data_IF_973102542475
#
_entry.id   IF_973102542475
#
_cell.length_a   1.000
_cell.length_b   1.000
_cell.length_c   1.000
_cell.angle_alpha   90.00
_cell.angle_beta   90.00
_cell.angle_gamma   90.00
#
_symmetry.space_group_name_H-M   'P 1'
#
loop_
_entity.id
_entity.type
_entity.pdbx_description
1 polymer ?
#
# COMPACT_ATOMS: atom_id res chain seq x y z
N UNK A 1 40.37 17.14 -13.82
CA UNK A 1 39.27 16.79 -14.49
C UNK A 1 38.27 16.32 -13.63
N UNK A 2 36.97 16.99 -13.74
CA UNK A 2 36.23 16.66 -15.48
C UNK A 2 34.96 17.42 -15.53
N UNK A 3 34.96 18.33 -15.22
CA UNK A 3 33.55 19.02 -14.81
C UNK A 3 32.33 19.36 -16.10
N UNK A 4 33.23 18.60 -17.00
CA UNK A 4 32.36 18.96 -18.47
C UNK A 4 31.66 17.32 -18.36
N UNK A 5 32.55 16.09 -18.29
CA UNK A 5 32.10 14.68 -18.25
C UNK A 5 30.82 14.69 -17.11
N UNK A 6 31.03 15.35 -16.26
CA UNK A 6 29.73 15.18 -14.71
C UNK A 6 28.50 16.07 -15.29
N UNK A 7 28.80 17.45 -16.19
CA UNK A 7 27.07 17.89 -16.93
C UNK A 7 26.81 17.17 -17.97
N UNK A 8 27.49 16.83 -18.59
CA UNK A 8 26.88 15.19 -19.69
C UNK A 8 26.47 14.43 -19.38
N UNK A 9 26.92 14.00 -18.18
CA UNK A 9 26.11 12.49 -18.04
C UNK A 9 24.67 13.21 -17.24
N UNK A 10 24.77 14.09 -16.37
CA UNK A 10 23.47 14.85 -15.69
C UNK A 10 22.12 14.65 -16.65
N UNK A 11 23.11 15.55 -18.04
CA UNK A 11 21.70 15.46 -18.62
C UNK A 11 21.30 14.63 -19.27
N UNK A 12 22.49 13.69 -19.77
CA UNK A 12 21.26 11.92 -19.93
C UNK A 12 20.84 11.49 -19.41
N UNK A 13 21.06 11.57 -18.03
CA UNK A 13 20.45 10.58 -16.82
C UNK A 13 18.75 11.74 -16.64
N UNK A 14 18.73 12.62 -16.88
CA UNK A 14 17.85 13.81 -16.86
C UNK A 14 16.98 13.43 -17.92
N UNK A 15 17.81 13.29 -19.55
CA UNK A 15 16.12 13.38 -20.21
C UNK A 15 16.24 11.83 -20.46
N UNK A 16 16.46 10.29 -19.61
CA UNK A 16 16.02 9.36 -19.57
C UNK A 16 15.36 9.17 -18.53
N UNK A 17 15.28 9.82 -17.52
CA UNK A 17 14.44 9.83 -16.55
C UNK A 17 12.91 10.73 -17.38
N UNK A 18 13.28 11.80 -17.74
CA UNK A 18 11.70 12.35 -18.53
C UNK A 18 11.14 11.18 -19.27
N UNK A 19 11.82 10.51 -19.72
CA UNK A 19 11.28 9.81 -20.74
C UNK A 19 10.33 8.38 -19.74
N UNK A 20 11.04 7.91 -18.86
CA UNK A 20 10.20 7.05 -17.90
C UNK A 20 9.21 7.62 -16.80
N UNK A 21 9.27 9.02 -16.61
CA UNK A 21 8.18 9.66 -16.35
C UNK A 21 6.81 9.69 -17.20
N UNK A 22 7.27 10.25 -18.44
CA UNK A 22 6.38 10.08 -19.15
C UNK A 22 5.56 8.76 -19.65
N UNK A 23 6.11 8.04 -19.63
CA UNK A 23 5.83 6.45 -19.64
C UNK A 23 4.87 6.29 -19.03
N UNK A 24 5.37 6.24 -17.50
CA UNK A 24 4.40 5.82 -16.47
C UNK A 24 3.47 7.37 -16.24
N UNK A 25 3.51 8.13 -16.42
CA UNK A 25 2.00 9.35 -16.76
C UNK A 25 1.26 8.29 -17.62
N UNK A 26 1.69 8.02 -19.09
CA UNK A 26 0.68 7.54 -19.87
C UNK A 26 0.01 6.33 -19.39
N UNK A 27 0.63 5.31 -18.71
CA UNK A 27 0.35 4.45 -18.72
C UNK A 27 -0.89 4.56 -17.59
N UNK A 28 -0.79 5.34 -16.59
CA UNK A 28 -1.96 5.88 -15.14
C UNK A 28 -3.11 6.35 -15.89
N UNK A 29 -3.14 6.85 -17.06
CA UNK A 29 -4.00 8.05 -17.74
C UNK A 29 -4.53 6.87 -18.60
N UNK A 30 -4.84 5.49 -18.71
CA UNK A 30 -5.71 4.18 -19.08
C UNK A 30 -6.84 4.17 -18.41
N UNK A 31 -7.42 4.82 -18.78
CA UNK A 31 -8.69 4.81 -17.60
C UNK A 31 -9.65 4.19 -17.97
N UNK A 32 -9.51 3.31 -18.90
CA UNK A 32 -10.39 1.52 -18.58
C UNK A 32 -9.46 0.60 -19.29
N UNK A 33 -8.92 0.15 -18.19
CA UNK A 33 -7.96 -1.04 -18.45
C UNK A 33 -9.01 -2.01 -17.98
N UNK A 34 -8.80 -3.20 -19.14
CA UNK A 34 -10.36 -4.36 -19.13
C UNK A 34 -9.62 -5.51 -18.28
N UNK A 35 -10.75 -5.86 -17.68
CA UNK A 35 -10.49 -7.09 -16.50
C UNK A 35 -9.23 -8.59 -17.13
N UNK A 36 -9.45 -8.71 -18.12
CA UNK A 36 -8.39 -9.59 -18.51
C UNK A 36 -6.93 -9.35 -18.87
N UNK A 37 -6.45 -7.84 -18.41
CA UNK A 37 -5.36 -7.16 -18.49
C UNK A 37 -4.86 -7.50 -16.96
N UNK A 38 -5.14 -7.37 -16.20
CA UNK A 38 -4.72 -7.77 -14.50
C UNK A 38 -5.79 -9.21 -13.73
N UNK A 39 -6.71 -9.62 -14.21
CA UNK A 39 -6.92 -10.79 -14.05
C UNK A 39 -6.12 -11.66 -14.39
N UNK A 40 -5.39 -12.45 -13.68
CA UNK A 40 -4.49 -13.69 -13.38
C UNK A 40 -4.95 -14.80 -12.87
N UNK A 41 -4.06 -15.97 -12.41
CA UNK A 41 -4.04 -16.75 -12.15
C UNK A 41 -3.09 -17.40 -11.20
N UNK A 42 -3.41 -17.61 -9.44
CA UNK A 42 -2.05 -18.17 -8.67
C UNK A 42 -1.05 -18.80 -9.47
N UNK A 43 0.07 -19.19 -9.43
CA UNK A 43 0.75 -20.41 -9.61
C UNK A 43 0.44 -21.16 -8.50
N UNK A 44 0.52 -21.03 -7.15
CA UNK A 44 0.00 -22.07 -6.29
C UNK A 44 -1.41 -21.37 -5.42
N UNK A 45 -3.02 -22.12 -5.61
CA UNK A 45 -4.02 -22.08 -4.93
C UNK A 45 -4.26 -22.05 -3.31
N UNK A 46 -3.15 -22.20 -3.12
CA UNK A 46 -3.10 -22.06 -1.26
C UNK A 46 -2.13 -20.87 -1.22
N UNK A 47 -1.55 -19.90 -1.90
CA UNK A 47 -1.39 -18.75 -1.67
C UNK A 47 -2.52 -17.25 -1.98
N UNK A 48 -1.91 -17.00 -1.03
CA UNK A 48 -3.00 -15.38 -0.74
C UNK A 48 -2.17 -14.32 -1.54
N UNK A 49 -1.00 -14.27 -1.80
CA UNK A 49 -0.14 -13.44 -2.32
C UNK A 49 1.58 -14.00 -2.82
N UNK A 50 1.55 -13.69 -4.27
CA UNK A 50 2.58 -14.22 -4.87
C UNK A 50 3.80 -12.99 -5.31
N UNK A 51 4.87 -13.10 -5.00
CA UNK A 51 5.55 -12.33 -6.01
C UNK A 51 7.10 -12.68 -6.59
N UNK A 52 6.68 -11.96 -7.95
CA UNK A 52 7.58 -12.69 -8.47
C UNK A 52 8.81 -11.72 -9.60
N UNK A 53 9.58 -11.82 -8.96
CA UNK A 53 11.12 -11.19 -9.93
C UNK A 53 10.91 -8.94 -9.88
N UNK A 54 10.18 -9.19 -8.83
CA UNK A 54 9.77 -7.43 -8.75
C UNK A 54 10.57 -6.97 -8.67
N UNK A 55 10.58 -5.92 -9.63
CA UNK A 55 11.60 -4.45 -9.57
C UNK A 55 11.39 -3.31 -9.35
N UNK A 56 11.83 -2.91 -8.17
CA UNK A 56 11.05 -1.53 -8.09
C UNK A 56 12.04 -0.53 -7.80
N UNK A 57 12.09 0.71 -9.22
CA UNK A 57 13.43 1.63 -9.08
C UNK A 57 13.14 3.15 -8.72
N UNK A 58 13.72 3.41 -8.34
CA UNK A 58 13.95 5.09 -7.99
C UNK A 58 14.71 5.98 -9.13
N UNK A 59 14.15 6.37 -10.19
CA UNK A 59 14.91 7.33 -11.33
C UNK A 59 15.06 9.03 -9.90
N UNK A 60 16.16 9.04 -10.25
CA UNK A 60 16.51 10.30 -9.36
C UNK A 60 17.29 11.12 -10.13
N UNK A 61 17.70 12.94 -10.17
CA UNK A 61 18.42 13.47 -10.80
C UNK A 61 20.20 12.68 -10.59
N UNK A 62 20.81 12.06 -9.87
CA UNK A 62 21.97 11.29 -9.59
C UNK A 62 21.97 10.06 -10.32
N UNK A 63 20.74 9.26 -10.96
CA UNK A 63 20.75 8.09 -11.22
C UNK A 63 19.85 7.09 -10.92
N UNK A 64 19.29 5.77 -11.33
CA UNK A 64 18.66 4.80 -11.18
C UNK A 64 18.74 4.45 -10.05
N UNK A 65 18.40 4.61 -8.56
CA UNK A 65 18.78 3.44 -7.30
C UNK A 65 17.29 2.39 -7.32
N UNK A 66 17.49 0.60 -7.73
CA UNK A 66 17.50 -0.06 -7.92
C UNK A 66 16.73 -0.35 -6.26
N UNK A 67 15.48 -0.20 -5.37
CA UNK A 67 15.58 -0.23 -4.55
C UNK A 67 14.89 -1.73 -4.23
N UNK A 68 14.27 -2.44 -4.97
CA UNK A 68 14.43 -3.89 -5.04
C UNK A 68 14.68 -4.32 -6.58
N UNK A 69 15.23 -5.22 -6.72
CA UNK A 69 16.05 -6.00 -7.90
C UNK A 69 15.82 -7.60 -7.94
N UNK A 70 14.64 -8.00 -8.57
CA UNK A 70 13.99 -9.43 -8.79
C UNK A 70 13.88 -10.09 -7.69
N UNK A 71 13.12 -9.42 -6.61
CA UNK A 71 12.83 -10.14 -5.43
C UNK A 71 11.56 -11.30 -5.49
N UNK A 72 11.67 -12.58 -5.58
CA UNK A 72 10.15 -13.70 -5.50
C UNK A 72 10.38 -14.30 -4.24
N UNK A 73 9.00 -14.56 -3.83
CA UNK A 73 8.69 -15.02 -2.61
C UNK A 73 7.06 -14.97 -2.53
N UNK A 74 6.68 -16.31 -1.54
CA UNK A 74 5.02 -16.04 -1.69
C UNK A 74 4.86 -16.03 -0.23
N UNK A 75 3.15 -15.43 -0.25
CA UNK A 75 2.75 -15.68 1.58
C UNK A 75 1.38 -16.86 1.19
N UNK A 76 1.53 -18.03 2.13
CA UNK A 76 0.47 -18.88 1.43
C UNK A 76 -0.63 -18.45 2.77
N UNK A 77 -1.99 -18.98 2.19
CA UNK A 77 -3.42 -18.53 3.06
C UNK A 77 -3.31 -18.74 4.54
N UNK A 78 -3.36 -18.28 5.62
CA UNK A 78 -3.00 -18.69 6.95
C UNK A 78 -1.97 -18.31 7.84
N UNK A 79 -0.95 -17.76 6.93
CA UNK A 79 1.02 -17.88 7.32
C UNK A 79 0.91 -16.49 7.50
N UNK A 80 1.64 -16.30 8.65
CA UNK A 80 2.54 -14.97 8.30
C UNK A 80 3.95 -15.32 7.93
N UNK A 81 4.26 -14.50 7.09
CA UNK A 81 5.55 -14.32 6.47
C UNK A 81 6.50 -13.15 7.11
N UNK A 82 7.64 -13.34 7.48
CA UNK A 82 7.95 -12.09 7.68
C UNK A 82 9.48 -11.63 7.14
N UNK A 83 9.60 -10.20 6.63
CA UNK A 83 10.90 -10.23 5.93
C UNK A 83 12.30 -9.08 6.46
N UNK A 84 13.10 -10.05 6.47
CA UNK A 84 14.23 -9.20 7.60
C UNK A 84 15.22 -8.79 6.43
N UNK A 85 16.06 -8.27 7.40
CA UNK A 85 17.37 -7.32 6.73
C UNK A 85 17.44 -5.58 6.69
N UNK A 86 18.90 -5.51 6.82
CA UNK A 86 19.55 -4.48 6.88
C UNK A 86 19.02 -3.14 6.61
N UNK A 87 18.79 -2.02 7.28
CA UNK A 87 18.16 -0.70 7.04
C UNK A 87 18.61 -0.37 5.64
N UNK A 88 17.53 0.16 4.56
CA UNK A 88 17.79 0.52 3.46
C UNK A 88 17.77 -0.68 2.76
N UNK A 89 17.49 -1.97 2.98
CA UNK A 89 17.79 -3.30 1.90
C UNK A 89 16.96 -3.31 0.93
N UNK A 90 15.62 -2.57 0.63
CA UNK A 90 14.24 -2.65 0.23
C UNK A 90 12.90 -3.19 0.87
N UNK A 91 12.86 -4.01 1.89
CA UNK A 91 11.87 -3.95 2.95
C UNK A 91 10.74 -3.00 2.54
N UNK A 92 10.60 -1.88 3.09
CA UNK A 92 9.56 -1.24 3.38
C UNK A 92 9.10 -0.95 1.55
N UNK A 93 9.85 -0.75 0.39
CA UNK A 93 9.65 -0.79 -0.57
C UNK A 93 8.74 -1.67 -1.16
N UNK A 94 9.44 -3.45 -0.78
CA UNK A 94 8.88 -3.93 -1.19
C UNK A 94 7.10 -4.28 -0.37
N UNK A 95 7.02 -3.81 0.30
CA UNK A 95 5.67 -3.57 1.11
C UNK A 95 4.53 -2.28 0.17
N UNK A 96 5.31 -1.34 0.42
CA UNK A 96 4.74 -0.61 -0.75
C UNK A 96 4.38 -0.65 -2.03
N UNK A 97 5.33 -1.40 -2.51
CA UNK A 97 5.44 -1.95 -3.97
C UNK A 97 4.07 -2.63 -3.80
N UNK A 98 3.43 -3.84 -2.96
CA UNK A 98 2.50 -4.75 -3.20
C UNK A 98 1.35 -3.65 -2.78
N UNK A 99 1.52 -2.62 -1.77
CA UNK A 99 0.32 -1.91 -1.89
C UNK A 99 -0.26 -0.69 -2.92
N UNK A 100 1.11 -0.87 -3.57
CA UNK A 100 1.11 0.41 -5.06
C UNK A 100 1.38 1.48 -4.53
N UNK A 101 1.50 2.00 -3.43
CA UNK A 101 1.97 3.20 -2.54
C UNK A 101 3.60 3.98 -2.79
N UNK A 102 3.93 3.52 -3.94
CA UNK A 102 5.44 3.84 -3.96
C UNK A 102 4.97 5.58 -4.16
N UNK A 103 6.47 6.37 -4.16
CA UNK A 103 6.39 8.05 -4.39
C UNK A 103 6.63 8.10 -5.94
N UNK A 104 5.18 8.14 -6.81
CA UNK A 104 5.19 8.57 -8.28
C UNK A 104 5.25 9.90 -8.45
N UNK A 105 6.23 10.22 -9.56
CA UNK A 105 6.53 8.97 -10.76
C UNK A 105 7.62 8.94 -10.47
N UNK A 106 8.81 9.28 -9.47
CA UNK A 106 10.11 8.68 -9.00
C UNK A 106 10.28 7.57 -9.00
N UNK A 107 9.61 7.03 -7.90
CA UNK A 107 9.11 5.70 -7.73
C UNK A 107 8.47 4.17 -8.47
N UNK A 108 8.77 3.33 -9.27
CA UNK A 108 8.04 2.66 -10.03
C UNK A 108 8.35 1.10 -10.18
N UNK A 109 7.23 0.76 -10.14
CA UNK A 109 7.24 -1.08 -10.33
C UNK A 109 7.77 -0.79 -11.81
N UNK A 110 9.25 -1.40 -11.78
CA UNK A 110 10.00 -1.65 -13.02
C UNK A 110 9.83 -2.75 -14.29
N UNK A 111 9.41 -3.93 -13.11
CA UNK A 111 9.34 -5.22 -14.00
C UNK A 111 8.76 -6.15 -12.63
N UNK A 112 8.25 -7.63 -12.56
CA UNK A 112 7.77 -8.50 -12.21
C UNK A 112 6.17 -8.57 -12.13
N UNK A 113 5.69 -9.49 -11.13
CA UNK A 113 4.06 -9.29 -11.14
C UNK A 113 4.37 -9.68 -9.53
N UNK A 114 3.24 -9.02 -9.23
CA UNK A 114 2.38 -9.24 -7.60
C UNK A 114 1.10 -9.91 -7.96
N UNK A 115 0.67 -11.52 -7.78
CA UNK A 115 -0.63 -11.78 -7.86
C UNK A 115 -1.02 -11.96 -6.21
N UNK A 116 -2.38 -11.60 -6.29
CA UNK A 116 -2.70 -11.27 -5.01
C UNK A 116 -4.35 -12.01 -5.67
N UNK A 117 -4.85 -13.16 -4.42
CA UNK A 117 -6.12 -13.72 -4.50
C UNK A 117 -7.23 -12.78 -3.55
N UNK A 118 -7.91 -12.71 -4.79
CA UNK A 118 -8.96 -11.45 -3.99
C UNK A 118 -10.12 -12.77 -3.64
N UNK A 119 -10.18 -13.19 -2.70
CA UNK A 119 -11.13 -14.10 -2.19
C UNK A 119 -12.60 -13.25 -2.12
N UNK A 120 -12.59 -12.21 -1.88
CA UNK A 120 -14.00 -11.59 -2.29
C UNK A 120 -14.58 -11.51 -3.13
N UNK A 121 -14.03 -11.55 -4.30
CA UNK A 121 -14.64 -12.26 -5.43
C UNK A 121 -14.20 -13.20 -6.56
N UNK A 122 -13.85 -13.66 -5.26
CA UNK A 122 -13.17 -15.83 -6.10
C UNK A 122 -12.40 -15.75 -7.63
N UNK A 123 -11.33 -14.52 -7.24
CA UNK A 123 -10.46 -14.36 -8.68
C UNK A 123 -8.61 -14.11 -8.14
N UNK A 124 -7.70 -14.30 -9.09
CA UNK A 124 -6.23 -13.57 -8.75
C UNK A 124 -6.35 -12.22 -9.42
N UNK A 125 -5.40 -11.10 -9.01
CA UNK A 125 -5.54 -9.92 -9.70
C UNK A 125 -4.24 -10.09 -9.68
N UNK A 126 -3.54 -9.48 -10.75
CA UNK A 126 -2.24 -8.63 -11.29
C UNK A 126 -2.29 -7.48 -10.56
N UNK A 127 -2.07 -7.23 -9.13
CA UNK A 127 -1.44 -5.75 -8.50
C UNK A 127 -0.85 -5.18 -9.51
N UNK A 128 0.49 -5.41 -9.79
CA UNK A 128 1.58 -4.25 -10.84
C UNK A 128 0.42 -3.99 -12.12
N UNK A 129 -0.55 -4.50 -12.69
CA UNK A 129 -1.57 -4.26 -13.75
C UNK A 129 -3.01 -3.47 -13.55
N UNK A 130 -3.07 -3.31 -12.15
CA UNK A 130 -4.64 -3.04 -11.81
C UNK A 130 -4.87 -1.60 -11.93
N UNK A 131 -5.83 -0.98 -12.50
CA UNK A 131 -5.99 0.35 -13.10
C UNK A 131 -6.49 0.79 -10.97
N UNK A 132 -6.69 2.08 -10.66
CA UNK A 132 -6.24 2.71 -9.26
C UNK A 132 -7.66 2.87 -8.68
N UNK A 133 -8.92 2.51 -9.63
CA UNK A 133 -10.01 2.65 -9.16
C UNK A 133 -10.69 1.39 -8.41
N UNK A 134 -9.82 0.12 -9.01
CA UNK A 134 -9.58 -1.73 -8.15
C UNK A 134 -8.85 -1.53 -7.42
N UNK A 135 -7.84 -0.56 -7.71
CA UNK A 135 -7.03 -0.89 -6.28
C UNK A 135 -7.46 -0.27 -4.70
N UNK A 136 -8.70 0.75 -5.10
CA UNK A 136 -8.72 1.47 -4.19
C UNK A 136 -10.53 0.41 -3.82
N UNK A 137 -10.53 -0.35 -4.34
CA UNK A 137 -11.46 -1.21 -3.79
C UNK A 137 -11.38 -2.41 -3.24
N UNK A 138 -9.76 -2.87 -3.25
CA UNK A 138 -9.07 -4.17 -2.53
C UNK A 138 -8.17 -3.61 -0.97
N UNK A 139 -7.66 -2.10 -1.34
CA UNK A 139 -7.53 -1.09 -0.36
C UNK A 139 -7.91 -0.84 1.27
N UNK A 140 -7.78 -1.23 2.32
CA UNK A 140 -8.89 -1.31 3.56
C UNK A 140 -9.78 -2.54 3.40
N UNK A 141 -10.14 -3.00 2.38
CA UNK A 141 -11.25 -4.03 2.13
C UNK A 141 -10.40 -5.80 2.57
N UNK A 142 -9.85 -5.69 1.42
CA UNK A 142 -9.22 -7.14 1.28
C UNK A 142 -7.29 -6.90 1.27
N UNK A 143 -6.87 -5.88 1.45
CA UNK A 143 -5.57 -5.30 2.04
C UNK A 143 -5.51 -4.09 2.48
N UNK A 144 -4.56 -4.25 3.75
CA UNK A 144 -5.20 -3.07 4.97
C UNK A 144 -3.01 -3.19 4.77
N UNK A 145 -2.51 -1.74 5.32
CA UNK A 145 -1.29 -1.50 5.69
C UNK A 145 -1.23 -0.40 7.07
N UNK A 146 -0.43 -1.38 7.96
CA UNK A 146 0.07 -0.55 9.19
C UNK A 146 1.49 -0.19 8.75
N UNK A 147 1.15 1.67 8.97
CA UNK A 147 2.76 1.99 8.96
C UNK A 147 3.26 2.04 9.90
N UNK A 148 4.73 2.42 10.07
CA UNK A 148 5.61 2.35 11.06
C UNK A 148 5.75 3.28 11.93
N UNK A 149 4.72 4.58 11.58
CA UNK A 149 4.49 5.54 12.63
C UNK A 149 3.28 6.08 12.15
N UNK A 150 2.95 5.77 13.46
CA UNK A 150 1.24 6.22 13.67
C UNK A 150 0.41 7.69 13.77
N UNK A 151 1.34 8.30 13.54
CA UNK A 151 1.77 9.85 13.89
C UNK A 151 0.99 10.59 12.76
N UNK A 152 2.09 9.97 11.53
CA UNK A 152 1.74 10.40 9.92
C UNK A 152 0.60 9.91 9.10
N UNK A 153 0.23 8.83 10.01
CA UNK A 153 -1.38 7.91 9.43
C UNK A 153 -2.33 8.60 10.13
N UNK A 154 -2.83 8.82 10.97
CA UNK A 154 -4.01 9.53 11.91
C UNK A 154 -3.89 10.98 11.60
N UNK A 155 -5.32 11.39 11.30
CA UNK A 155 -4.95 13.06 11.22
C UNK A 155 -5.51 13.73 12.39
N UNK A 156 -4.62 14.78 12.93
CA UNK A 156 -4.88 15.22 14.15
C UNK A 156 -6.21 16.08 14.12
N UNK A 157 -6.61 16.21 13.58
CA UNK A 157 -7.99 17.21 13.39
C UNK A 157 -9.23 16.61 13.20
N UNK A 158 -9.37 15.01 13.14
CA UNK A 158 -10.16 14.69 13.12
C UNK A 158 -10.40 13.37 14.27
N UNK A 159 -11.01 13.02 15.15
CA UNK A 159 -11.39 11.96 16.07
C UNK A 159 -10.92 10.94 15.92
N UNK A 160 -10.46 9.81 16.86
CA UNK A 160 -10.13 8.36 16.25
C UNK A 160 -11.65 7.64 16.16
N UNK A 161 -12.55 8.12 15.99
CA UNK A 161 -14.06 7.24 15.62
C UNK A 161 -14.01 7.91 14.25
N UNK A 162 -14.34 8.76 14.20
CA UNK A 162 -14.19 9.63 12.86
C UNK A 162 -13.33 9.27 11.71
N UNK A 163 -12.39 8.92 12.00
CA UNK A 163 -11.45 8.43 11.22
C UNK A 163 -11.73 6.82 10.65
N UNK A 164 -12.31 6.17 11.59
CA UNK A 164 -12.18 4.66 11.51
C UNK A 164 -13.74 4.31 11.34
N UNK A 165 -14.50 5.32 11.39
CA UNK A 165 -16.30 5.51 10.53
C UNK A 165 -16.38 5.74 9.00
N UNK A 166 -15.21 6.39 8.97
CA UNK A 166 -14.85 6.47 7.66
C UNK A 166 -14.59 5.52 6.65
N UNK A 167 -13.26 4.72 7.01
CA UNK A 167 -12.88 3.57 6.49
C UNK A 167 -13.94 2.48 6.51
N UNK A 168 -14.53 2.11 7.28
CA UNK A 168 -15.85 1.17 7.22
C UNK A 168 -16.83 1.74 6.80
N UNK A 169 -17.44 3.37 6.32
CA UNK A 169 -18.54 3.31 5.76
C UNK A 169 -18.20 3.64 3.90
N UNK A 170 -17.00 3.69 3.70
CA UNK A 170 -16.37 3.99 2.57
C UNK A 170 -16.36 2.11 1.44
N UNK A 171 -15.95 1.26 2.39
CA UNK A 171 -16.37 -0.44 2.21
C UNK A 171 -17.32 -0.75 2.63
N UNK A 172 -18.42 -0.02 3.18
CA UNK A 172 -19.50 -0.69 3.45
C UNK A 172 -20.86 0.64 3.14
N UNK A 173 -21.22 0.99 1.95
CA UNK A 173 -21.80 2.20 2.16
C UNK A 173 -23.38 1.97 2.24
N UNK A 174 -24.15 0.59 2.80
CA UNK A 174 -25.07 0.68 3.20
C UNK A 174 -25.69 0.40 4.48
N UNK A 175 -24.44 0.50 5.34
CA UNK A 175 -24.26 1.00 6.82
C UNK A 175 -25.09 2.04 7.21
N UNK A 176 -25.70 2.15 8.36
CA UNK A 176 -26.19 3.53 8.60
C UNK A 176 -24.83 4.11 10.18
N UNK A 177 -25.27 5.48 9.83
CA UNK A 177 -24.08 5.97 11.24
C UNK A 177 -23.91 4.93 12.23
N UNK A 178 -25.41 4.59 13.17
CA UNK A 178 -25.98 4.02 14.31
C UNK A 178 -24.68 2.33 14.04
N UNK A 179 -24.88 1.84 12.77
CA UNK A 179 -24.03 0.58 12.47
C UNK A 179 -22.46 0.57 12.50
N UNK A 180 -22.27 1.65 11.44
CA UNK A 180 -20.75 2.26 11.78
C UNK A 180 -19.90 2.06 13.24
N UNK A 181 -20.65 2.96 14.03
CA UNK A 181 -20.57 3.37 14.77
C UNK A 181 -19.55 2.42 15.89
N UNK A 182 -21.01 1.32 15.96
CA UNK A 182 -20.83 -0.24 16.30
C UNK A 182 -20.10 -0.75 16.09
N UNK A 183 -19.83 -1.19 14.77
CA UNK A 183 -18.64 -1.71 14.13
C UNK A 183 -17.03 -0.80 14.39
N UNK A 184 -16.75 0.04 14.41
CA UNK A 184 -15.63 0.72 15.30
C UNK A 184 -15.74 0.28 16.41
N UNK A 185 -16.91 1.02 17.67
CA UNK A 185 -16.45 0.90 18.92
C UNK A 185 -15.86 -1.37 18.76
N UNK A 186 -16.75 -2.27 18.21
CA UNK A 186 -16.45 -3.45 18.07
C UNK A 186 -14.86 -3.75 18.06
N UNK A 187 -14.56 -3.13 16.84
CA UNK A 187 -12.78 -3.04 16.46
C UNK A 187 -11.82 -2.67 17.46
N UNK A 188 -12.38 -1.43 18.16
CA UNK A 188 -11.46 -0.80 19.31
C UNK A 188 -11.24 -1.81 20.27
N UNK A 189 -12.32 -2.59 20.44
CA UNK A 189 -12.94 -3.30 21.38
C UNK A 189 -11.71 -4.90 21.18
N UNK A 190 -11.37 -5.13 19.70
CA UNK A 190 -10.75 -6.38 19.66
C UNK A 190 -8.93 -6.00 18.94
N UNK A 191 -9.06 -4.90 19.71
CA UNK A 191 -7.16 -4.46 19.35
C UNK A 191 -6.92 -4.29 21.10
N UNK A 192 -7.82 -4.66 22.16
CA UNK A 192 -7.84 -3.95 23.51
C UNK A 192 -7.72 -2.76 23.75
N UNK A 193 -8.59 -1.90 23.75
CA UNK A 193 -8.42 -0.31 23.63
C UNK A 193 -9.10 -0.86 24.62
N UNK A 194 -9.01 -0.33 26.21
CA UNK A 194 -9.98 0.08 27.08
C UNK A 194 -10.66 1.08 26.65
N UNK A 195 -12.15 1.38 27.49
CA UNK A 195 -12.91 2.50 26.88
C UNK A 195 -12.75 2.94 25.78
N UNK A 196 -13.83 2.01 24.72
CA UNK A 196 -13.51 2.52 23.13
C UNK A 196 -14.24 3.62 23.08
N UNK A 197 -15.70 3.50 24.22
CA UNK A 197 -16.90 4.75 23.48
C UNK A 197 -16.38 6.12 24.02
N UNK A 198 -15.05 5.82 25.14
CA UNK A 198 -14.28 7.14 24.88
C UNK A 198 -13.05 7.35 24.18
N UNK A 199 -12.31 6.69 24.04
CA UNK A 199 -11.55 6.82 22.70
C UNK A 199 -11.71 7.09 21.35
N UNK A 200 -13.18 6.22 21.01
CA UNK A 200 -13.86 7.45 20.16
C UNK A 200 -14.22 8.79 19.34
N UNK A 201 -14.13 8.81 20.89
CA UNK A 201 -14.45 10.46 20.64
C UNK A 201 -13.21 11.46 21.43
N UNK A 202 -11.76 10.62 21.62
CA UNK A 202 -10.40 11.22 21.72
C UNK A 202 -9.68 11.92 20.33
N UNK A 203 -8.82 12.73 20.20
CA UNK A 203 -7.92 13.11 18.89
C UNK A 203 -6.46 12.14 19.22
N UNK A 204 -6.24 12.36 17.96
CA UNK A 204 -4.77 11.65 18.51
C UNK A 204 -4.13 11.89 18.79
N UNK A 205 -3.91 13.55 19.33
CA UNK A 205 -2.38 13.78 20.64
C UNK A 205 -3.43 13.57 22.03
N UNK A 206 -4.48 13.15 22.19
CA UNK A 206 -5.08 12.22 23.70
C UNK A 206 -4.59 11.46 23.61
N UNK A 207 -4.27 10.40 22.72
CA UNK A 207 -3.78 9.08 23.10
C UNK A 207 -2.00 8.69 23.01
N UNK A 208 -1.56 7.65 24.07
CA UNK A 208 -0.72 6.83 24.23
C UNK A 208 -0.02 6.44 22.76
N UNK A 209 1.30 6.03 22.58
CA UNK A 209 1.65 5.96 21.34
C UNK A 209 1.00 4.38 20.39
N UNK A 210 1.49 3.67 22.07
CA UNK A 210 0.57 2.57 21.80
C UNK A 210 -1.06 2.82 21.53
N UNK A 211 -1.32 3.01 22.02
CA UNK A 211 -3.13 3.61 22.04
C UNK A 211 -3.18 3.65 20.23
N UNK A 212 -2.28 4.78 19.80
CA UNK A 212 -2.42 5.15 18.28
C UNK A 212 -1.97 4.18 17.40
N UNK A 213 -1.14 3.24 17.93
CA UNK A 213 -0.69 1.97 17.37
C UNK A 213 -1.77 1.06 17.10
N UNK A 214 -2.43 0.58 18.15
CA UNK A 214 -4.18 -0.05 18.28
C UNK A 214 -4.89 0.11 17.52
N UNK A 215 -5.17 1.38 17.54
CA UNK A 215 -6.22 2.70 16.38
C UNK A 215 -6.25 2.17 15.07
N UNK A 216 -4.91 2.49 14.73
CA UNK A 216 -4.83 2.23 13.07
C UNK A 216 -4.78 0.72 12.70
N UNK A 217 -4.61 -0.40 13.83
CA UNK A 217 -4.68 -1.90 13.79
C UNK A 217 -5.90 -1.76 13.51
N UNK A 218 -7.19 -1.33 14.58
CA UNK A 218 -8.40 -1.38 14.53
C UNK A 218 -8.97 -0.91 12.96
N UNK A 219 -8.12 0.06 12.77
CA UNK A 219 -8.77 1.08 11.07
C UNK A 219 -8.28 -0.02 9.82
N UNK A 220 -7.36 -0.63 10.13
CA UNK A 220 -6.61 -1.82 9.23
C UNK A 220 -7.66 -3.16 9.10
N UNK A 221 -8.70 -3.32 10.50
CA UNK A 221 -9.27 -4.53 10.55
C UNK A 221 -10.68 -4.31 9.81
N UNK A 222 -11.00 -3.41 9.90
CA UNK A 222 -12.50 -2.98 10.24
C UNK A 222 -13.05 -3.09 9.12
#
# INVERSE_FOLDING_TARGET
>A
MDKNKNNTRLKEIKKFNNIKYREHTKAQKRKRIPESEYVTTMKDPNNILEIDNLKTYFYTDIGTVKAVDGVTFDVPIGKTVGVVGESGCGKSVTSLSIMRLLQAPQGQISGGQIRFNQASRNRAVDITKMPLQELEKIRGNDLAMIFQEPMTSLNPVFTIGDQIDESIQLHNPNLNKKEVKARTIEMLNLVGIANPEGIYKNYPHELSGGMRQRAMIAMALS
#
